data_IF_676280048522
#
_entry.id   IF_676280048522
#
_cell.length_a   1.000
_cell.length_b   1.000
_cell.length_c   1.000
_cell.angle_alpha   90.00
_cell.angle_beta   90.00
_cell.angle_gamma   90.00
#
_symmetry.space_group_name_H-M   'P 1'
#
loop_
_entity.id
_entity.type
_entity.pdbx_description
1 polymer ?
#
# COMPACT_ATOMS: atom_id res chain seq x y z
N UNK A 1 42.33 -27.50 30.06
CA UNK A 1 41.53 -26.26 30.29
C UNK A 1 39.96 -26.61 29.86
N UNK A 2 39.85 -27.21 31.30
CA UNK A 2 38.15 -27.85 31.74
C UNK A 2 37.38 -26.63 31.63
N UNK A 3 36.50 -26.11 31.09
CA UNK A 3 34.94 -25.54 31.75
C UNK A 3 34.24 -26.00 31.85
N UNK A 4 33.81 -26.09 33.30
CA UNK A 4 33.17 -26.91 33.61
C UNK A 4 31.02 -26.73 33.07
N UNK A 5 30.62 -27.68 32.84
CA UNK A 5 29.20 -27.87 33.50
C UNK A 5 28.60 -27.62 34.53
N UNK A 6 27.81 -26.88 34.04
CA UNK A 6 26.52 -26.72 35.37
C UNK A 6 25.16 -27.11 35.23
N UNK A 7 25.02 -28.16 35.20
CA UNK A 7 23.53 -28.95 34.91
C UNK A 7 22.65 -28.45 36.26
N UNK A 8 21.98 -27.38 36.48
CA UNK A 8 20.30 -27.62 37.30
C UNK A 8 19.29 -28.42 37.30
N UNK A 9 19.43 -29.08 37.73
CA UNK A 9 17.91 -30.33 37.89
C UNK A 9 16.90 -29.86 38.66
N UNK A 10 15.68 -29.48 38.13
CA UNK A 10 14.50 -29.56 39.02
C UNK A 10 13.97 -29.10 40.53
N UNK A 11 13.47 -28.17 40.22
CA UNK A 11 12.05 -28.30 40.96
C UNK A 11 10.79 -27.73 40.41
N UNK A 12 9.67 -28.63 39.38
CA UNK A 12 8.48 -28.11 39.17
C UNK A 12 7.63 -27.88 40.37
N UNK A 13 6.82 -26.93 40.36
CA UNK A 13 5.50 -26.90 41.62
C UNK A 13 4.37 -27.62 40.57
N UNK A 14 3.11 -27.87 41.58
CA UNK A 14 2.35 -28.79 41.27
C UNK A 14 1.10 -27.58 40.54
N UNK A 15 0.18 -28.61 39.31
CA UNK A 15 -0.34 -28.21 38.25
C UNK A 15 -1.94 -27.61 39.12
N UNK A 16 -1.94 -26.61 39.48
CA UNK A 16 -3.26 -26.12 39.84
C UNK A 16 -4.48 -26.20 38.61
N UNK A 17 -4.74 -26.79 38.23
CA UNK A 17 -5.74 -26.39 36.76
C UNK A 17 -7.24 -26.09 37.18
N UNK A 18 -6.96 -24.19 37.12
CA UNK A 18 -8.20 -23.56 37.41
C UNK A 18 -8.86 -23.40 36.29
N UNK A 19 -10.11 -24.19 36.03
CA UNK A 19 -10.95 -24.66 34.75
C UNK A 19 -11.74 -23.72 34.98
N UNK A 20 -11.28 -22.17 34.56
CA UNK A 20 -11.90 -20.77 33.91
C UNK A 20 -12.94 -21.57 33.12
N UNK A 21 -14.16 -21.53 32.98
CA UNK A 21 -14.81 -21.83 32.27
C UNK A 21 -15.09 -20.51 31.12
N UNK A 22 -15.41 -20.62 29.98
CA UNK A 22 -15.17 -19.52 28.90
C UNK A 22 -16.46 -18.90 29.74
N UNK A 23 -16.65 -17.65 30.08
CA UNK A 23 -17.55 -16.57 30.25
C UNK A 23 -17.36 -16.09 28.44
N UNK A 24 -18.22 -16.62 27.85
CA UNK A 24 -18.30 -16.18 26.66
C UNK A 24 -18.98 -15.15 26.90
N UNK A 25 -18.37 -13.90 27.09
CA UNK A 25 -19.18 -12.31 27.19
C UNK A 25 -19.77 -12.07 26.31
N UNK A 26 -20.44 -12.71 26.03
CA UNK A 26 -21.50 -11.31 24.52
C UNK A 26 -21.74 -10.36 24.86
N UNK A 27 -20.55 -9.18 25.13
CA UNK A 27 -20.44 -7.89 25.48
C UNK A 27 -21.59 -6.85 23.96
N UNK A 28 -23.08 -7.40 23.90
CA UNK A 28 -23.70 -6.65 23.09
C UNK A 28 -24.23 -5.30 23.66
N UNK A 29 -23.20 -4.29 23.00
CA UNK A 29 -23.09 -3.47 23.49
C UNK A 29 -23.61 -2.35 22.08
N UNK A 30 -25.04 -1.50 22.44
CA UNK A 30 -25.52 -0.98 21.13
C UNK A 30 -24.76 -0.76 19.96
N UNK A 31 -23.25 -0.19 20.70
CA UNK A 31 -22.23 0.71 19.89
C UNK A 31 -21.47 -0.73 18.57
N UNK A 32 -21.45 -1.55 19.62
CA UNK A 32 -20.67 -2.96 18.77
C UNK A 32 -21.89 -3.13 17.93
N UNK A 33 -23.13 -3.32 17.64
CA UNK A 33 -24.03 -3.29 17.18
C UNK A 33 -24.51 -2.43 15.78
N UNK A 34 -24.49 -1.37 15.79
CA UNK A 34 -24.43 -0.70 15.45
C UNK A 34 -23.18 -0.32 14.30
N UNK A 35 -21.61 -0.43 14.80
CA UNK A 35 -20.62 -1.36 13.72
C UNK A 35 -20.89 -2.26 12.97
N UNK A 36 -21.32 -3.18 13.68
CA UNK A 36 -21.66 -4.30 12.65
C UNK A 36 -22.84 -4.23 11.63
N UNK A 37 -23.61 -3.59 11.89
CA UNK A 37 -24.85 -3.25 11.04
C UNK A 37 -24.22 -2.24 9.52
N UNK A 38 -23.78 -1.57 10.17
CA UNK A 38 -22.66 -0.77 9.00
C UNK A 38 -21.42 -1.19 8.11
N UNK A 39 -20.61 -2.59 9.21
CA UNK A 39 -20.31 -3.35 8.33
C UNK A 39 -20.52 -4.14 7.44
N UNK A 40 -21.71 -4.51 7.61
CA UNK A 40 -22.17 -5.69 6.50
C UNK A 40 -23.34 -4.96 5.52
N UNK A 41 -23.92 -3.65 6.08
CA UNK A 41 -24.06 -2.54 4.94
C UNK A 41 -23.01 -2.69 3.76
N UNK A 42 -21.75 -2.17 4.22
CA UNK A 42 -21.08 -1.82 3.57
C UNK A 42 -20.37 -2.65 2.12
N UNK A 43 -20.55 -3.71 3.03
CA UNK A 43 -20.17 -5.01 2.42
C UNK A 43 -21.24 -5.69 1.63
N UNK A 44 -22.28 -5.81 1.73
CA UNK A 44 -23.30 -5.40 0.73
C UNK A 44 -23.75 -4.67 -0.14
N UNK A 45 -23.44 -3.13 -0.12
CA UNK A 45 -23.42 -2.70 -0.96
C UNK A 45 -22.17 -2.27 -2.14
N UNK A 46 -20.91 -3.08 -1.69
CA UNK A 46 -19.79 -3.20 -2.27
C UNK A 46 -19.91 -4.20 -3.04
N UNK A 47 -20.64 -5.87 -2.73
CA UNK A 47 -21.20 -6.73 -3.63
C UNK A 47 -21.95 -6.19 -4.48
N UNK A 48 -23.22 -5.36 -4.12
CA UNK A 48 -23.89 -5.29 -5.08
C UNK A 48 -23.61 -4.53 -6.53
N UNK A 49 -22.62 -3.22 -5.89
CA UNK A 49 -21.76 -2.70 -6.91
C UNK A 49 -20.78 -3.38 -7.61
N UNK A 50 -20.82 -5.17 -7.63
CA UNK A 50 -19.64 -5.99 -8.07
C UNK A 50 -17.89 -5.19 -8.00
N UNK A 51 -17.92 -4.21 -6.60
CA UNK A 51 -16.53 -3.75 -6.52
C UNK A 51 -15.21 -4.57 -6.68
N UNK A 52 -15.27 -5.88 -6.19
CA UNK A 52 -13.78 -6.56 -6.69
C UNK A 52 -14.43 -7.23 -8.36
N UNK A 53 -14.72 -6.82 -9.14
CA UNK A 53 -14.99 -7.08 -10.91
C UNK A 53 -14.30 -5.47 -11.09
N UNK A 54 -14.90 -4.77 -10.49
CA UNK A 54 -14.47 -3.09 -10.88
C UNK A 54 -12.66 -3.00 -10.66
N UNK A 55 -12.46 -3.32 -9.18
CA UNK A 55 -10.81 -3.54 -8.75
C UNK A 55 -10.17 -4.45 -9.68
N UNK A 56 -10.66 -5.37 -10.41
CA UNK A 56 -9.83 -6.22 -11.17
C UNK A 56 -9.60 -5.96 -12.36
N UNK A 57 -10.81 -5.37 -13.21
CA UNK A 57 -10.71 -4.05 -14.52
C UNK A 57 -9.47 -3.26 -14.02
N UNK A 58 -9.46 -2.00 -13.04
CA UNK A 58 -8.59 -1.17 -12.58
C UNK A 58 -7.03 -1.73 -12.57
N UNK A 59 -7.53 -3.09 -12.34
CA UNK A 59 -5.58 -3.33 -12.11
C UNK A 59 -4.80 -3.81 -13.21
N UNK A 60 -5.46 -3.80 -14.18
CA UNK A 60 -5.17 -4.05 -15.79
C UNK A 60 -4.73 -2.81 -16.06
N UNK A 61 -5.04 -1.25 -15.55
CA UNK A 61 -4.70 -0.36 -16.27
C UNK A 61 -3.01 0.32 -15.59
N UNK A 62 -2.62 -0.53 -14.17
CA UNK A 62 -1.79 0.29 -13.21
C UNK A 62 -0.38 -0.60 -13.68
N UNK A 63 0.79 0.61 -13.73
CA UNK A 63 2.23 0.08 -14.66
C UNK A 63 3.01 -0.77 -13.61
N UNK A 64 2.49 -0.90 -12.32
CA UNK A 64 3.35 -0.92 -11.07
C UNK A 64 2.89 -2.42 -10.43
N UNK A 65 3.31 -3.55 -9.95
CA UNK A 65 3.04 -4.76 -9.39
C UNK A 65 2.42 -4.40 -8.29
N UNK A 66 2.75 -3.29 -7.41
CA UNK A 66 2.47 -2.72 -6.20
C UNK A 66 0.99 -2.23 -6.37
N UNK A 67 0.96 -1.10 -7.25
CA UNK A 67 -0.24 -0.46 -7.91
C UNK A 67 -1.46 -1.27 -8.47
N UNK A 68 -1.23 -2.73 -8.85
CA UNK A 68 -1.78 -3.92 -9.25
C UNK A 68 -2.65 -4.59 -8.39
N UNK A 69 -2.29 -4.70 -7.43
CA UNK A 69 -2.54 -5.37 -5.95
C UNK A 69 -3.02 -4.97 -5.11
N UNK A 70 -2.69 -3.17 -4.88
CA UNK A 70 -3.19 -2.31 -3.99
C UNK A 70 -4.68 -1.85 -4.83
N UNK A 71 -4.81 -2.11 -6.51
CA UNK A 71 -6.10 -2.18 -7.10
C UNK A 71 -7.04 -3.41 -6.78
N UNK A 72 -6.27 -4.82 -6.57
CA UNK A 72 -7.42 -5.73 -7.03
C UNK A 72 -7.63 -6.16 -5.29
N UNK A 73 -7.05 -5.20 -4.31
CA UNK A 73 -7.40 -5.34 -2.79
C UNK A 73 -7.90 -4.07 -2.59
N UNK A 74 -8.45 -3.37 -3.47
CA UNK A 74 -9.99 -2.33 -3.45
C UNK A 74 -9.41 -0.92 -2.43
N UNK A 75 -7.92 -0.92 -2.69
CA UNK A 75 -7.31 -0.37 -1.46
C UNK A 75 -6.99 1.36 -2.45
N UNK A 76 -7.75 1.69 -3.37
CA UNK A 76 -7.75 3.00 -4.13
C UNK A 76 -8.03 4.00 -3.04
N UNK A 77 -7.11 5.47 -3.44
CA UNK A 77 -7.52 6.08 -2.58
C UNK A 77 -8.47 7.17 -3.32
N UNK A 78 -10.01 6.81 -3.20
CA UNK A 78 -10.98 7.34 -3.57
C UNK A 78 -11.40 9.10 -2.49
N UNK A 79 -11.60 10.13 -3.01
CA UNK A 79 -11.78 11.02 -2.48
C UNK A 79 -12.80 11.05 -1.34
N UNK A 80 -12.61 11.37 -0.21
CA UNK A 80 -13.47 11.25 0.86
C UNK A 80 -14.19 12.85 1.04
N UNK A 81 -13.78 13.94 0.29
CA UNK A 81 -14.52 15.27 -0.40
C UNK A 81 -14.28 15.61 -1.13
N UNK A 82 -15.00 16.72 -1.41
CA UNK A 82 -15.09 17.26 -2.89
C UNK A 82 -13.96 17.78 -3.10
N UNK A 83 -13.13 18.34 -2.17
CA UNK A 83 -12.16 19.14 -2.71
C UNK A 83 -10.91 17.62 -2.69
N UNK A 84 -11.26 16.78 -1.89
CA UNK A 84 -9.71 15.63 -2.40
C UNK A 84 -10.26 15.04 -3.83
N UNK A 85 -11.57 15.11 -4.07
CA UNK A 85 -11.95 14.04 -5.51
C UNK A 85 -11.59 15.57 -6.22
N UNK A 86 -11.47 16.84 -6.17
CA UNK A 86 -10.81 17.74 -7.79
C UNK A 86 -9.56 17.24 -7.41
N UNK A 87 -8.79 17.36 -6.34
CA UNK A 87 -7.54 17.27 -6.60
C UNK A 87 -6.94 15.70 -7.16
N UNK A 88 -7.63 14.72 -7.12
CA UNK A 88 -7.50 13.61 -7.94
C UNK A 88 -7.81 13.26 -9.08
N UNK A 89 -8.70 14.51 -9.79
CA UNK A 89 -9.18 14.58 -11.04
C UNK A 89 -8.42 15.75 -11.64
N UNK A 90 -7.77 16.35 -10.99
CA UNK A 90 -6.80 17.51 -11.22
C UNK A 90 -5.31 16.64 -11.62
N UNK A 91 -4.93 15.89 -10.79
CA UNK A 91 -3.93 14.74 -11.00
C UNK A 91 -4.18 13.84 -12.57
N UNK A 92 -4.89 13.66 -12.37
CA UNK A 92 -5.48 12.03 -13.63
C UNK A 92 -5.48 13.01 -14.71
N UNK A 93 -6.16 14.16 -14.74
CA UNK A 93 -6.14 15.33 -15.56
C UNK A 93 -4.89 15.23 -16.36
N UNK A 94 -3.59 15.92 -15.43
CA UNK A 94 -2.26 16.46 -15.67
C UNK A 94 -1.55 14.98 -16.09
N UNK A 95 -2.26 13.88 -15.76
CA UNK A 95 -1.35 12.71 -16.40
C UNK A 95 -2.02 12.22 -17.24
N UNK A 96 -3.06 12.39 -18.22
CA UNK A 96 -3.71 11.98 -19.06
C UNK A 96 -2.62 13.35 -20.40
N UNK A 97 -2.85 14.51 -19.87
CA UNK A 97 -2.28 15.81 -20.96
C UNK A 97 -0.75 15.44 -21.31
N UNK A 98 0.07 14.50 -20.16
CA UNK A 98 1.40 14.85 -20.13
C UNK A 98 2.00 14.01 -21.49
N UNK A 99 2.95 14.75 -22.20
CA UNK A 99 3.20 15.14 -23.26
C UNK A 99 4.18 13.42 -23.70
N UNK A 100 4.51 12.82 -22.80
CA UNK A 100 4.97 11.55 -23.10
C UNK A 100 5.15 10.32 -22.16
N UNK A 101 4.35 9.29 -22.53
CA UNK A 101 3.85 8.10 -21.20
C UNK A 101 5.28 7.42 -20.39
N UNK A 102 5.56 8.15 -18.71
CA UNK A 102 5.98 7.73 -17.70
C UNK A 102 6.58 5.72 -17.82
N UNK A 103 7.65 5.77 -17.49
CA UNK A 103 8.03 4.52 -17.52
C UNK A 103 8.52 4.03 -16.05
N UNK A 104 7.78 2.93 -15.73
CA UNK A 104 7.55 2.62 -13.88
C UNK A 104 7.76 1.10 -14.16
N UNK A 105 8.70 0.50 -15.33
CA UNK A 105 8.82 -0.85 -15.49
C UNK A 105 9.84 -1.05 -14.76
N UNK A 106 10.90 -0.55 -14.03
CA UNK A 106 11.59 -0.79 -12.88
C UNK A 106 11.10 -0.48 -11.80
N UNK A 107 9.99 -0.30 -11.18
CA UNK A 107 9.04 -0.51 -9.80
C UNK A 107 8.61 -1.37 -9.73
N UNK A 108 9.75 -2.08 -8.43
CA UNK A 108 9.10 -3.18 -7.70
C UNK A 108 8.19 -3.24 -6.17
N UNK A 109 7.31 -3.82 -6.20
CA UNK A 109 6.65 -3.51 -4.76
C UNK A 109 7.75 -4.27 -3.86
N UNK A 110 8.72 -3.37 -2.67
CA UNK A 110 9.45 -3.94 -1.66
C UNK A 110 8.80 -3.45 -0.79
N UNK A 111 7.83 -3.39 -0.28
CA UNK A 111 7.21 -3.29 1.00
C UNK A 111 7.40 -4.40 2.10
N UNK A 112 7.36 -5.61 1.45
CA UNK A 112 7.85 -6.86 2.28
C UNK A 112 9.09 -6.87 2.74
N UNK A 113 10.09 -6.24 1.85
CA UNK A 113 11.62 -6.29 2.30
C UNK A 113 11.79 -5.12 2.94
N UNK A 114 10.98 -3.88 2.99
CA UNK A 114 10.66 -2.87 4.41
C UNK A 114 10.41 -2.98 5.34
N UNK A 115 9.12 -3.79 5.17
CA UNK A 115 8.86 -4.66 6.67
C UNK A 115 9.68 -5.28 7.02
N UNK A 116 9.82 -6.09 6.62
CA UNK A 116 11.17 -7.38 7.41
C UNK A 116 12.20 -6.82 8.03
N UNK A 117 12.86 -5.83 7.38
CA UNK A 117 14.36 -5.03 7.62
C UNK A 117 14.05 -3.98 8.58
N UNK A 118 12.28 -3.06 8.88
CA UNK A 118 12.08 -2.70 10.30
C UNK A 118 11.98 -3.60 11.20
N UNK A 119 11.72 -4.88 10.92
CA UNK A 119 11.44 -6.06 12.27
C UNK A 119 12.78 -6.58 12.53
N UNK A 120 14.07 -6.11 11.75
CA UNK A 120 15.08 -6.62 12.23
C UNK A 120 15.73 -7.94 11.70
N UNK A 121 14.62 -8.11 10.62
CA UNK A 121 15.35 -9.13 10.03
C UNK A 121 16.48 -9.52 9.19
N UNK A 122 17.10 -10.01 8.77
CA UNK A 122 18.31 -10.15 7.83
C UNK A 122 17.63 -9.66 6.23
N UNK A 123 17.63 -9.15 5.21
CA UNK A 123 17.61 -9.17 4.27
C UNK A 123 18.79 -9.19 3.15
N UNK A 124 18.25 -10.29 1.88
CA UNK A 124 19.17 -10.49 1.42
C UNK A 124 19.66 -9.50 0.17
N UNK A 125 21.28 -10.51 -0.56
CA UNK A 125 22.04 -8.97 -1.82
C UNK A 125 20.73 -9.07 -2.74
N UNK A 126 20.02 -9.74 -3.05
CA UNK A 126 18.68 -9.90 -4.24
C UNK A 126 18.12 -8.46 -3.74
N UNK A 127 17.19 -9.29 -2.72
CA UNK A 127 16.32 -8.19 -1.93
C UNK A 127 16.60 -6.29 -1.95
N UNK A 128 18.17 -6.19 -1.52
CA UNK A 128 18.59 -4.94 -1.63
C UNK A 128 19.25 -4.28 -2.81
N UNK A 129 19.29 -5.59 -3.98
CA UNK A 129 19.24 -5.39 -5.34
C UNK A 129 17.67 -4.74 -5.56
N UNK A 130 17.18 -5.25 -5.00
CA UNK A 130 15.65 -5.08 -5.87
C UNK A 130 15.13 -3.48 -5.32
N UNK A 131 14.97 -3.22 -4.10
CA UNK A 131 15.12 -1.58 -3.57
C UNK A 131 15.96 -0.89 -4.27
N UNK A 132 17.38 -0.75 -4.69
CA UNK A 132 17.91 -0.19 -5.90
C UNK A 132 17.51 -0.01 -6.71
N UNK A 133 17.29 -1.36 -7.83
CA UNK A 133 16.62 -1.09 -8.86
C UNK A 133 15.54 0.24 -9.10
N UNK A 134 14.27 -0.39 -8.13
CA UNK A 134 13.37 0.43 -7.77
C UNK A 134 13.51 2.16 -7.25
N UNK A 135 14.32 2.50 -6.61
CA UNK A 135 14.72 3.50 -6.73
C UNK A 135 15.76 4.04 -7.71
N UNK A 136 16.26 3.57 -8.20
CA UNK A 136 17.06 3.99 -9.49
C UNK A 136 15.24 4.55 -10.68
N UNK A 137 14.60 3.48 -10.65
CA UNK A 137 13.68 3.77 -11.30
C UNK A 137 12.63 5.00 -11.34
N UNK A 138 12.42 5.06 -9.63
CA UNK A 138 11.71 5.90 -9.38
C UNK A 138 12.34 7.73 -9.36
N UNK A 139 13.95 7.63 -9.49
CA UNK A 139 14.32 8.93 -9.93
C UNK A 139 14.07 8.91 -11.54
N UNK A 140 14.57 7.92 -12.24
CA UNK A 140 14.13 8.06 -13.67
C UNK A 140 12.76 8.66 -14.04
N UNK A 141 11.67 8.27 -13.86
CA UNK A 141 10.44 9.04 -13.53
C UNK A 141 10.35 10.19 -13.17
N UNK A 142 10.57 10.92 -11.84
CA UNK A 142 11.02 11.71 -11.23
C UNK A 142 12.05 13.06 -12.35
N UNK A 143 12.79 12.63 -12.97
CA UNK A 143 13.68 13.15 -14.44
C UNK A 143 12.61 13.52 -15.24
N UNK A 144 11.91 12.41 -15.75
CA UNK A 144 10.85 12.31 -17.10
C UNK A 144 10.07 13.33 -16.70
N UNK A 145 9.02 13.70 -15.80
CA UNK A 145 8.39 14.78 -15.23
C UNK A 145 9.17 16.22 -15.15
N UNK A 146 9.88 16.35 -14.40
CA UNK A 146 10.94 17.39 -14.75
C UNK A 146 11.27 17.90 -15.55
N UNK A 147 11.09 17.17 -16.80
CA UNK A 147 11.58 17.44 -18.48
C UNK A 147 10.25 17.87 -18.92
N UNK A 148 9.13 17.18 -19.18
CA UNK A 148 7.65 17.31 -19.19
C UNK A 148 7.20 19.02 -18.72
N UNK A 149 7.54 19.28 -17.70
CA UNK A 149 6.79 20.39 -16.84
C UNK A 149 7.91 21.98 -17.30
N UNK A 150 8.97 21.71 -17.65
CA UNK A 150 10.17 22.17 -18.48
C UNK A 150 9.52 22.85 -20.05
N UNK A 151 9.81 21.36 -20.25
CA UNK A 151 9.35 21.33 -21.69
C UNK A 151 7.88 22.40 -21.86
N UNK A 152 6.58 22.22 -21.31
CA UNK A 152 5.59 22.78 -21.36
C UNK A 152 5.73 24.32 -21.24
N UNK A 153 6.88 25.20 -20.50
CA UNK A 153 7.11 26.44 -19.94
C UNK A 153 7.64 26.74 -21.42
N UNK A 154 8.33 26.16 -21.87
CA UNK A 154 9.35 26.98 -22.98
C UNK A 154 8.35 27.07 -24.62
N UNK A 155 7.19 25.97 -24.65
CA UNK A 155 5.93 26.37 -25.41
C UNK A 155 4.99 27.34 -24.88
N UNK A 156 4.90 27.49 -23.79
CA UNK A 156 3.81 28.67 -23.28
C UNK A 156 4.48 30.18 -23.64
N UNK A 157 6.04 29.99 -22.77
CA UNK A 157 7.02 31.45 -22.87
C UNK A 157 7.18 31.44 -24.44
N UNK A 158 7.62 30.49 -25.67
CA UNK A 158 7.49 31.18 -27.12
C UNK A 158 6.26 31.43 -27.64
N UNK A 159 4.83 31.35 -27.17
CA UNK A 159 4.45 31.84 -27.77
C UNK A 159 3.68 33.34 -27.49
N UNK A 160 3.83 33.81 -26.62
CA UNK A 160 3.95 34.93 -25.83
C UNK A 160 4.73 36.39 -26.89
N UNK A 161 5.92 35.34 -27.55
CA UNK A 161 7.23 36.33 -28.12
C UNK A 161 6.85 36.86 -29.91
N UNK A 162 5.88 36.20 -30.34
CA UNK A 162 5.12 35.86 -31.90
C UNK A 162 3.49 37.10 -32.07
N UNK A 163 3.07 37.33 -31.48
CA UNK A 163 2.44 38.14 -31.26
C UNK A 163 2.34 39.47 -31.12
#
# INVERSE_FOLDING_TARGET
MEFCHRFISIRTPPIIHRTRKPYISFCNSPESQRIRISETLHNETLKTLEWDSICRQLSAFTSTTMASAAARNGNFRLGRSRDESQKLLDQTTAAVLFSRPLDFSGIEDVSEIVDSAVGGELVTVGELCAVKRTLKSAREVLEQLEDGERSERYWSSGALLDS
#
